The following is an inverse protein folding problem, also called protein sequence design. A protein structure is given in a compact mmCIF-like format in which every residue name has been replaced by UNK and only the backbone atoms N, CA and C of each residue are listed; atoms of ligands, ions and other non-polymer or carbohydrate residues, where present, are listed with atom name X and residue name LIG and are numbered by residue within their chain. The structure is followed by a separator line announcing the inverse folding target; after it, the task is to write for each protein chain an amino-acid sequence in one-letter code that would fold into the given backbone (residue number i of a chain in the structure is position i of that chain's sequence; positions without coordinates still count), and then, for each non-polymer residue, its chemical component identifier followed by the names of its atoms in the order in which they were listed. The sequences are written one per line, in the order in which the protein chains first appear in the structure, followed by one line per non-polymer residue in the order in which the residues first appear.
data_IF_081007560811
#
_entry.id   IF_081007560811
#
_cell.length_a   1.000
_cell.length_b   1.000
_cell.length_c   1.000
_cell.angle_alpha   90.00
_cell.angle_beta   90.00
_cell.angle_gamma   90.00
#
_symmetry.space_group_name_H-M   'P 1'
#
loop_
_entity.id
_entity.type
_entity.pdbx_description
1 polymer ?
#
# COMPACT_ATOMS: atom_id res chain seq x y z
N UNK A 1 -18.98 -17.21 12.23
CA UNK A 1 -18.37 -17.44 11.01
C UNK A 1 -16.79 -18.45 10.97
N UNK A 2 -17.00 -19.69 9.83
CA UNK A 2 -16.00 -20.56 9.57
C UNK A 2 -16.00 -20.31 8.39
N UNK A 3 -14.91 -19.17 8.29
CA UNK A 3 -14.32 -19.11 6.50
C UNK A 3 -13.43 -20.04 6.23
N UNK A 4 -13.75 -20.68 5.22
CA UNK A 4 -13.26 -21.63 4.47
C UNK A 4 -11.46 -21.90 3.19
N UNK A 5 -10.32 -21.94 4.26
CA UNK A 5 -9.07 -20.93 3.21
C UNK A 5 -8.75 -22.20 2.58
N UNK A 6 -8.11 -22.01 1.32
CA UNK A 6 -7.31 -23.40 0.77
C UNK A 6 -5.70 -23.17 1.57
N UNK A 7 -4.97 -24.07 1.33
CA UNK A 7 -3.58 -24.30 1.93
C UNK A 7 -2.56 -23.15 0.55
N UNK A 8 -1.96 -22.83 1.67
CA UNK A 8 -0.94 -21.65 0.58
C UNK A 8 -1.91 -20.34 -0.38
N UNK A 9 -2.80 -20.43 -0.61
CA UNK A 9 -3.74 -19.27 -0.62
C UNK A 9 -3.32 -18.00 -0.51
N UNK A 10 -3.47 -17.58 0.56
CA UNK A 10 -3.68 -16.34 1.58
C UNK A 10 -2.82 -16.92 2.56
N UNK A 11 -1.98 -15.53 2.39
CA UNK A 11 -0.96 -15.19 4.12
C UNK A 11 -1.54 -13.75 4.20
N UNK A 12 -1.96 -13.80 5.72
CA UNK A 12 -2.36 -12.85 6.05
C UNK A 12 -1.23 -12.27 6.98
N UNK A 13 -1.02 -10.67 6.76
CA UNK A 13 -0.04 -9.71 7.32
C UNK A 13 -0.33 -8.10 7.43
N UNK A 14 0.88 -8.16 9.03
CA UNK A 14 0.28 -6.99 9.73
C UNK A 14 1.42 -6.48 10.44
N UNK A 15 1.20 -5.03 11.15
CA UNK A 15 2.24 -4.79 11.87
C UNK A 15 1.55 -4.75 13.50
N UNK A 16 1.93 -5.03 14.71
CA UNK A 16 1.21 -5.29 15.77
C UNK A 16 0.66 -3.40 16.13
N UNK A 17 -0.49 -3.07 16.53
CA UNK A 17 -0.83 -2.02 16.62
C UNK A 17 -0.18 -1.51 18.04
N UNK A 18 0.27 -2.17 19.32
CA UNK A 18 0.92 -1.56 20.21
C UNK A 18 2.48 -1.84 20.12
N UNK A 19 3.25 -0.70 20.13
CA UNK A 19 4.72 -0.59 20.14
C UNK A 19 5.42 -0.99 21.19
N UNK A 20 6.06 -2.11 21.11
CA UNK A 20 7.30 -2.58 21.67
C UNK A 20 7.95 -1.76 22.27
N UNK A 21 9.29 -2.18 23.33
CA UNK A 21 10.17 -1.40 23.71
C UNK A 21 11.14 -2.46 24.03
N UNK A 22 12.60 -2.04 23.13
CA UNK A 22 13.74 -2.79 23.76
C UNK A 22 14.65 -2.07 24.93
N UNK A 23 15.22 -2.61 25.17
CA UNK A 23 15.96 -1.98 26.55
C UNK A 23 17.65 -2.24 25.63
N UNK A 24 18.10 -0.89 25.85
CA UNK A 24 19.34 -1.42 24.76
C UNK A 24 20.18 -1.77 26.87
N UNK A 25 21.11 -2.67 27.07
CA UNK A 25 21.72 -3.26 28.01
C UNK A 25 22.65 -2.47 28.42
N UNK A 26 23.69 -1.77 27.45
CA UNK A 26 24.87 -0.97 27.82
C UNK A 26 24.73 0.89 27.97
N UNK A 27 23.33 0.80 27.57
CA UNK A 27 23.20 2.41 27.67
C UNK A 27 21.95 2.92 28.36
N UNK A 28 21.12 1.78 28.66
CA UNK A 28 19.71 2.23 29.36
C UNK A 28 19.06 2.78 28.25
N UNK A 29 18.94 3.00 26.85
CA UNK A 29 18.07 3.47 26.02
C UNK A 29 17.00 2.68 25.90
N UNK A 30 16.00 2.83 26.07
CA UNK A 30 14.53 2.25 25.36
C UNK A 30 14.41 2.67 23.64
N UNK A 31 14.54 1.49 23.31
CA UNK A 31 14.65 1.69 21.54
C UNK A 31 13.06 1.46 21.13
N UNK A 32 12.18 2.07 20.52
CA UNK A 32 11.34 1.37 20.15
C UNK A 32 11.34 0.02 19.02
N UNK A 33 10.05 -0.82 19.43
CA UNK A 33 10.22 -1.78 18.22
C UNK A 33 9.01 -2.42 17.85
N UNK A 34 9.06 -2.66 16.47
CA UNK A 34 7.48 -2.97 15.49
C UNK A 34 7.37 -3.75 15.19
N UNK A 35 6.38 -4.66 15.52
CA UNK A 35 6.31 -6.01 15.46
C UNK A 35 5.34 -6.43 14.52
N UNK A 36 6.34 -7.29 13.18
CA UNK A 36 5.76 -7.62 12.23
C UNK A 36 5.22 -9.07 12.68
N UNK A 37 3.46 -8.93 12.01
CA UNK A 37 3.15 -10.64 11.97
C UNK A 37 2.34 -11.14 10.78
N UNK A 38 3.33 -12.49 10.31
CA UNK A 38 2.22 -12.99 9.21
C UNK A 38 1.90 -14.13 9.61
N UNK A 39 0.26 -14.70 8.94
CA UNK A 39 -0.27 -16.28 9.35
C UNK A 39 -0.62 -16.75 8.48
N UNK A 40 -0.61 -17.68 8.08
CA UNK A 40 -1.37 -18.63 7.43
C UNK A 40 -2.76 -18.83 7.97
N UNK A 41 -4.15 -18.26 7.29
CA UNK A 41 -5.27 -18.59 7.84
C UNK A 41 -5.74 -20.24 7.54
N UNK A 42 -5.45 -20.92 7.05
CA UNK A 42 -5.73 -22.19 6.92
C UNK A 42 -5.51 -23.34 8.14
N UNK A 43 -3.78 -22.72 8.71
CA UNK A 43 -3.63 -23.95 9.52
C UNK A 43 -3.04 -23.11 10.64
N UNK A 44 -3.34 -21.74 10.65
CA UNK A 44 -2.95 -20.48 11.71
C UNK A 44 -1.60 -20.85 12.48
N UNK A 45 -0.41 -21.22 11.10
CA UNK A 45 0.60 -20.97 11.56
C UNK A 45 1.49 -19.40 11.13
N UNK A 46 2.10 -19.33 12.15
CA UNK A 46 2.47 -17.68 12.11
C UNK A 46 3.63 -17.62 12.42
N UNK A 47 4.32 -16.19 11.72
CA UNK A 47 5.45 -15.77 12.14
C UNK A 47 5.64 -14.20 12.25
N UNK A 48 6.45 -14.15 13.26
CA UNK A 48 6.60 -13.14 14.17
C UNK A 48 8.30 -12.49 14.03
N UNK A 49 8.70 -11.00 13.98
CA UNK A 49 9.52 -10.60 14.00
C UNK A 49 9.44 -9.08 14.46
N UNK A 50 10.03 -8.79 15.32
CA UNK A 50 10.77 -7.19 15.65
C UNK A 50 11.67 -6.32 14.25
N UNK A 51 11.12 -5.30 14.14
CA UNK A 51 11.95 -3.68 13.81
C UNK A 51 12.00 -2.73 14.19
N UNK A 52 13.01 -2.30 14.29
CA UNK A 52 13.51 -0.64 14.68
C UNK A 52 12.12 0.20 13.95
N UNK A 53 11.94 0.08 12.49
CA UNK A 53 11.31 1.00 12.04
C UNK A 53 10.20 -0.13 11.10
N UNK A 54 9.41 0.88 10.93
CA UNK A 54 8.12 0.37 9.77
C UNK A 54 8.18 0.98 8.56
N UNK A 55 9.32 1.51 7.92
CA UNK A 55 9.81 1.76 6.84
C UNK A 55 9.68 0.62 5.45
N UNK A 56 9.67 1.19 4.36
CA UNK A 56 9.59 -0.01 3.12
C UNK A 56 10.09 -0.98 3.07
N UNK A 57 11.48 -0.93 3.18
CA UNK A 57 12.57 -1.68 3.57
C UNK A 57 12.61 -2.34 4.50
N UNK A 58 12.20 -2.10 5.83
CA UNK A 58 11.82 -3.49 6.78
C UNK A 58 10.27 -4.48 6.62
N UNK A 59 9.24 -3.65 5.85
CA UNK A 59 8.40 -4.38 5.54
C UNK A 59 8.70 -5.66 4.11
N UNK A 60 9.41 -5.14 3.24
CA UNK A 60 9.96 -6.24 2.16
C UNK A 60 10.66 -7.31 2.86
N UNK A 61 11.76 -6.46 4.07
CA UNK A 61 12.70 -7.83 4.46
C UNK A 61 12.13 -8.31 5.81
N UNK A 62 10.68 -7.95 5.95
CA UNK A 62 9.76 -8.83 6.98
C UNK A 62 9.38 -10.21 6.14
N UNK A 63 8.82 -9.65 5.18
CA UNK A 63 7.85 -10.44 4.55
C UNK A 63 9.03 -11.46 3.53
N UNK A 64 10.66 -11.70 2.75
CA UNK A 64 11.35 -12.24 2.51
C UNK A 64 11.82 -13.19 3.75
N UNK A 65 11.87 -12.99 4.88
CA UNK A 65 12.21 -13.75 6.39
C UNK A 65 10.64 -14.46 6.43
N UNK A 66 9.78 -13.95 6.57
CA UNK A 66 8.27 -14.56 6.78
C UNK A 66 8.06 -16.24 5.18
N UNK A 67 8.92 -15.60 4.25
CA UNK A 67 8.58 -16.65 2.98
C UNK A 67 9.55 -17.92 3.57
N UNK A 68 10.83 -17.45 3.87
CA UNK A 68 11.78 -18.41 3.93
C UNK A 68 11.28 -19.15 5.60
N UNK A 69 10.68 -18.76 6.19
CA UNK A 69 10.45 -19.19 7.53
C UNK A 69 9.45 -20.46 7.18
N UNK A 70 8.28 -19.73 5.99
CA UNK A 70 7.37 -20.88 5.86
C UNK A 70 7.77 -21.77 4.65
N UNK A 71 8.95 -21.73 4.39
CA UNK A 71 9.61 -22.67 3.40
C UNK A 71 8.50 -22.35 1.76
N UNK A 72 8.29 -21.33 1.57
CA UNK A 72 6.86 -21.50 0.25
C UNK A 72 7.09 -20.23 0.16
N UNK A 73 6.11 -19.59 -0.80
CA UNK A 73 5.22 -18.69 -0.98
C UNK A 73 3.66 -18.88 -1.19
N UNK A 74 2.87 -18.06 -0.75
CA UNK A 74 1.54 -17.85 -1.00
C UNK A 74 1.19 -17.24 -2.51
N UNK A 75 -0.21 -16.97 -2.97
CA UNK A 75 -0.63 -16.39 -4.11
C UNK A 75 -0.96 -15.07 -3.61
N UNK A 76 -1.41 -15.24 -2.59
CA UNK A 76 -2.10 -13.88 -2.52
C UNK A 76 -1.66 -13.04 -0.79
N UNK A 77 -1.32 -12.04 -0.71
CA UNK A 77 -1.15 -11.27 0.59
C UNK A 77 -2.11 -10.62 0.81
N UNK A 78 -2.54 -10.81 2.31
CA UNK A 78 -3.92 -10.02 2.43
C UNK A 78 -3.28 -9.17 4.16
N UNK A 79 -2.84 -7.73 3.64
CA UNK A 79 -2.75 -7.07 4.66
C UNK A 79 -4.04 -6.13 5.28
N UNK A 80 -4.22 -6.88 6.60
CA UNK A 80 -5.50 -6.83 7.82
C UNK A 80 -5.72 -5.10 8.04
N UNK A 81 -4.50 -4.65 7.57
CA UNK A 81 -4.63 -2.56 7.91
C UNK A 81 -4.23 -2.05 6.92
N UNK A 82 -5.14 -2.29 5.81
CA UNK A 82 -5.14 -1.01 4.97
C UNK A 82 -6.28 -0.51 5.32
N UNK A 83 -6.89 -0.51 6.75
CA UNK A 83 -7.92 0.34 7.61
C UNK A 83 -7.15 1.23 8.57
N UNK A 84 -5.63 1.80 8.73
CA UNK A 84 -5.58 3.10 9.47
C UNK A 84 -4.61 3.80 8.38
N UNK A 85 -4.60 3.56 7.25
CA UNK A 85 -4.47 4.89 6.24
C UNK A 85 -5.39 5.15 4.69
N UNK A 86 -6.38 4.46 5.32
CA UNK A 86 -8.06 4.31 4.48
C UNK A 86 -9.38 4.84 5.34
N UNK A 87 -9.57 4.51 6.62
CA UNK A 87 -10.57 4.74 7.24
C UNK A 87 -10.90 6.18 8.32
N UNK A 88 -9.66 6.93 8.31
CA UNK A 88 -9.98 8.30 9.09
C UNK A 88 -9.75 9.62 7.69
N UNK A 89 -9.83 9.08 6.66
CA UNK A 89 -9.44 10.25 5.35
C UNK A 89 -10.71 10.85 5.16
N UNK A 90 -11.18 12.25 5.29
CA UNK A 90 -12.28 12.99 4.71
C UNK A 90 -12.56 12.13 3.55
N UNK A 91 -14.10 12.13 3.18
CA UNK A 91 -14.60 11.60 1.81
C UNK A 91 -13.94 12.36 0.78
N UNK A 92 -13.16 13.33 0.77
CA UNK A 92 -12.40 14.16 -0.31
C UNK A 92 -11.38 13.39 -0.40
N UNK A 93 -10.24 12.85 0.12
CA UNK A 93 -9.08 12.15 -0.19
C UNK A 93 -9.07 10.67 -0.79
N UNK A 94 -10.46 10.00 -0.05
CA UNK A 94 -10.31 8.47 -0.29
C UNK A 94 -10.62 8.95 -2.24
N UNK A 95 -11.50 9.91 -2.02
CA UNK A 95 -12.21 9.94 -3.89
C UNK A 95 -10.82 10.87 -4.51
N UNK A 96 -10.08 11.55 -4.06
CA UNK A 96 -8.68 11.82 -4.66
C UNK A 96 -7.61 10.52 -5.28
N UNK A 97 -7.42 9.92 -4.35
CA UNK A 97 -6.54 8.66 -4.50
C UNK A 97 -7.06 7.62 -5.98
N UNK A 98 -8.33 7.63 -6.09
CA UNK A 98 -9.03 6.47 -7.02
C UNK A 98 -9.11 7.14 -7.59
N UNK A 99 -9.41 8.81 -8.63
CA UNK A 99 -9.46 9.67 -9.42
C UNK A 99 -8.07 9.67 -9.82
N UNK A 100 -6.66 10.00 -9.00
CA UNK A 100 -5.50 9.84 -9.57
C UNK A 100 -5.18 8.17 -10.04
N UNK A 101 -5.49 7.08 -9.37
CA UNK A 101 -5.22 5.79 -10.16
C UNK A 101 -5.88 5.77 -11.10
N UNK A 102 -7.33 6.28 -11.42
CA UNK A 102 -8.11 5.97 -12.55
C UNK A 102 -7.57 6.97 -13.89
N UNK A 103 -7.41 7.63 -13.43
CA UNK A 103 -6.55 9.21 -14.53
C UNK A 103 -4.80 8.48 -14.81
N UNK A 104 -4.03 7.97 -13.96
CA UNK A 104 -2.96 7.29 -14.25
C UNK A 104 -3.30 5.95 -15.62
N UNK A 105 -4.22 5.38 -15.13
CA UNK A 105 -4.71 3.97 -15.81
C UNK A 105 -4.81 4.72 -17.10
N UNK A 106 -5.92 5.50 -17.72
CA UNK A 106 -6.49 6.27 -18.28
C UNK A 106 -5.29 7.01 -19.64
N UNK A 107 -4.14 7.09 -18.96
CA UNK A 107 -3.25 7.98 -19.68
C UNK A 107 -2.29 6.64 -19.95
N UNK A 108 -1.97 5.85 -19.52
CA UNK A 108 -0.98 4.71 -20.01
C UNK A 108 -2.17 3.68 -20.62
N UNK A 109 -3.34 3.64 -21.12
CA UNK A 109 -3.86 2.90 -22.11
C UNK A 109 -4.44 4.10 -23.50
N UNK A 110 -4.27 4.93 -23.16
CA UNK A 110 -4.35 6.11 -23.89
C UNK A 110 -2.59 6.15 -24.82
N UNK A 111 -2.11 5.90 -24.24
CA UNK A 111 -0.49 6.43 -24.90
C UNK A 111 -0.33 5.22 -25.35
N UNK A 112 -0.65 3.80 -24.94
CA UNK A 112 -0.39 2.35 -25.52
C UNK A 112 -1.22 2.57 -27.02
N UNK A 113 -2.10 2.77 -26.89
CA UNK A 113 -3.30 2.72 -27.82
C UNK A 113 -3.06 3.77 -29.10
N UNK A 114 -2.28 4.73 -28.75
CA UNK A 114 -2.32 5.92 -29.94
C UNK A 114 -1.03 5.61 -30.53
N UNK A 115 0.11 4.71 -29.41
CA UNK A 115 1.52 4.52 -29.85
C UNK A 115 0.90 3.37 -31.28
N UNK A 116 0.35 2.43 -30.67
CA UNK A 116 0.41 1.11 -31.19
C UNK A 116 -0.75 0.96 -32.62
N UNK A 117 -1.68 2.13 -32.62
CA UNK A 117 -2.97 2.08 -33.89
C UNK A 117 -2.04 1.77 -35.21
N UNK A 118 -0.78 2.49 -35.71
CA UNK A 118 -0.21 2.28 -37.09
C UNK A 118 0.10 1.04 -37.47
N UNK A 119 0.41 0.02 -36.20
CA UNK A 119 1.02 -1.08 -36.39
C UNK A 119 -0.23 -2.30 -36.27
N UNK A 120 -0.98 -1.76 -35.34
CA UNK A 120 -2.36 -2.44 -35.25
C UNK A 120 -3.25 -2.08 -36.56
N UNK A 121 -3.19 -1.12 -37.17
CA UNK A 121 -3.82 -0.99 -38.43
C UNK A 121 -2.89 -1.94 -39.71
N UNK A 122 -2.03 -1.72 -39.85
CA UNK A 122 -0.53 -2.75 -40.68
C UNK A 122 -1.46 -4.03 -40.35
N UNK A 123 -1.00 -4.80 -39.17
CA UNK A 123 -1.82 -6.33 -39.29
C UNK A 123 -3.34 -6.26 -39.67
N UNK A 124 -4.26 -5.23 -39.20
CA UNK A 124 -5.78 -5.42 -40.04
C UNK A 124 -5.61 -5.57 -41.68
N UNK A 125 -5.27 -5.07 -42.15
CA UNK A 125 -4.34 -4.65 -43.59
C UNK A 125 -3.33 -6.02 -44.30
N UNK A 126 -2.68 -6.85 -43.26
CA UNK A 126 -2.17 -7.90 -43.58
C UNK A 126 -3.12 -8.91 -44.09
N UNK A 127 -2.49 -9.60 -44.82
CA UNK A 127 -2.96 -10.62 -45.90
C UNK A 127 -2.80 -12.07 -44.81
N UNK A 128 -2.12 -12.36 -44.46
CA UNK A 128 -1.23 -13.49 -43.61
C UNK A 128 -1.09 -12.57 -42.07
N UNK A 129 -2.17 -12.90 -41.24
CA UNK A 129 -1.68 -12.62 -39.79
C UNK A 129 -0.92 -13.25 -39.53
N UNK A 130 -1.06 -14.29 -39.40
CA UNK A 130 0.04 -15.07 -38.08
C UNK A 130 1.38 -14.94 -38.66
N UNK A 131 1.75 -14.45 -39.74
CA UNK A 131 3.20 -14.00 -40.18
C UNK A 131 2.86 -12.76 -39.58
N UNK A 132 2.40 -11.45 -39.24
CA UNK A 132 2.60 -10.68 -38.97
C UNK A 132 2.58 -10.78 -37.35
N UNK A 133 1.90 -11.72 -36.81
CA UNK A 133 2.12 -11.78 -35.50
C UNK A 133 3.01 -12.23 -34.83
N UNK A 134 3.85 -13.69 -35.77
CA UNK A 134 5.08 -13.11 -35.09
C UNK A 134 5.88 -12.37 -34.80
N UNK A 135 6.25 -12.47 -33.88
CA UNK A 135 7.24 -11.26 -33.56
C UNK A 135 6.77 -10.15 -32.91
N UNK A 136 5.25 -9.76 -33.34
CA UNK A 136 4.67 -8.59 -32.33
C UNK A 136 3.57 -8.82 -32.11
N UNK A 137 2.93 -10.28 -31.35
CA UNK A 137 2.03 -10.40 -30.81
C UNK A 137 1.27 -9.57 -29.41
N UNK A 138 2.95 -9.13 -28.42
CA UNK A 138 2.76 -8.68 -27.63
C UNK A 138 2.26 -7.12 -27.78
N UNK A 139 2.80 -6.36 -29.16
CA UNK A 139 2.44 -5.25 -29.40
C UNK A 139 0.62 -5.12 -29.62
N UNK A 140 0.39 -6.04 -30.52
CA UNK A 140 -1.19 -6.66 -30.73
C UNK A 140 -2.13 -6.41 -29.71
N UNK A 141 -1.51 -7.15 -28.64
CA UNK A 141 -2.08 -7.76 -27.29
C UNK A 141 -2.51 -6.40 -26.52
N UNK A 142 -1.31 -5.59 -26.69
CA UNK A 142 -1.31 -4.67 -25.71
C UNK A 142 -1.93 -3.58 -26.02
N UNK A 143 -2.27 -3.22 -27.35
CA UNK A 143 -3.48 -2.56 -28.15
C UNK A 143 -4.63 -3.35 -28.30
N UNK A 144 -5.02 -4.24 -28.37
CA UNK A 144 -6.20 -4.46 -27.82
C UNK A 144 -6.71 -4.49 -26.26
N UNK A 145 -5.85 -4.98 -25.50
CA UNK A 145 -5.77 -4.54 -24.07
C UNK A 145 -6.40 -3.30 -23.70
N UNK A 146 -5.44 -2.43 -24.88
CA UNK A 146 -5.83 -1.14 -24.01
C UNK A 146 -6.94 -0.37 -24.86
N UNK A 147 -7.32 -0.78 -25.95
CA UNK A 147 -8.69 -0.38 -26.28
C UNK A 147 -9.91 -1.22 -25.56
N UNK A 148 -9.62 -2.36 -24.68
CA UNK A 148 -10.78 -2.63 -24.34
C UNK A 148 -11.11 -1.80 -23.04
N UNK A 149 -9.88 -1.29 -22.68
CA UNK A 149 -9.99 -0.77 -21.37
C UNK A 149 -10.50 0.64 -21.37
N UNK A 150 -10.10 1.19 -22.68
CA UNK A 150 -10.72 2.64 -22.73
C UNK A 150 -12.37 2.36 -23.64
N UNK A 151 -12.65 1.24 -23.84
CA UNK A 151 -14.24 1.37 -23.98
C UNK A 151 -14.49 1.26 -22.69
N UNK A 152 -14.03 0.10 -21.87
CA UNK A 152 -14.71 -0.04 -19.93
C UNK A 152 -14.40 1.21 -19.70
N UNK A 153 -13.67 1.87 -19.87
CA UNK A 153 -14.04 3.53 -19.26
C UNK A 153 -14.94 4.20 -19.90
N UNK A 154 -15.72 4.16 -20.99
CA UNK A 154 -16.81 5.23 -21.12
C UNK A 154 -15.97 5.65 -21.98
N UNK A 155 -14.93 5.85 -22.76
CA UNK A 155 -14.48 6.46 -23.59
C UNK A 155 -14.44 5.79 -25.06
N UNK A 156 -15.36 6.61 -25.72
CA UNK A 156 -16.06 6.33 -27.09
C UNK A 156 -15.20 7.08 -28.13
N UNK A 157 -15.42 6.74 -29.33
CA UNK A 157 -14.73 6.71 -30.12
C UNK A 157 -13.76 7.46 -30.78
N UNK A 158 -14.03 9.26 -29.77
CA UNK A 158 -13.02 10.17 -29.50
C UNK A 158 -11.76 9.87 -28.30
N UNK A 159 -10.27 9.59 -28.94
CA UNK A 159 -9.21 9.52 -27.56
C UNK A 159 -9.48 10.72 -26.97
N UNK A 160 -8.97 10.74 -25.29
CA UNK A 160 -8.60 12.00 -24.85
C UNK A 160 -7.36 12.66 -25.10
N UNK A 161 -7.45 14.12 -24.75
CA UNK A 161 -6.52 14.67 -25.25
C UNK A 161 -5.47 14.20 -24.08
N UNK A 162 -4.44 13.67 -24.42
CA UNK A 162 -3.16 13.20 -23.75
C UNK A 162 -2.53 14.60 -22.87
N UNK A 163 -2.23 15.41 -23.44
CA UNK A 163 -1.55 16.89 -22.66
C UNK A 163 -2.33 17.23 -21.64
N UNK A 164 -3.81 17.50 -21.90
CA UNK A 164 -4.87 17.70 -21.30
C UNK A 164 -4.45 16.58 -19.80
N UNK A 165 -5.62 15.73 -19.67
CA UNK A 165 -4.78 14.26 -19.06
C UNK A 165 -3.42 14.67 -17.98
N UNK A 166 -2.37 14.62 -18.94
CA UNK A 166 -0.88 14.65 -18.06
C UNK A 166 -1.19 15.81 -17.16
N UNK A 167 -1.32 17.30 -17.82
CA UNK A 167 -1.46 18.12 -16.62
C UNK A 167 -2.52 18.19 -15.83
N UNK A 168 -3.62 17.39 -15.60
CA UNK A 168 -4.29 16.97 -14.67
C UNK A 168 -3.88 16.30 -13.85
N UNK A 169 -3.10 15.55 -14.31
CA UNK A 169 -2.52 14.41 -13.63
C UNK A 169 -1.23 15.26 -12.14
N UNK A 170 -0.88 15.60 -13.23
CA UNK A 170 0.45 16.76 -12.80
C UNK A 170 -0.11 17.51 -11.52
N UNK A 171 -1.15 18.50 -11.68
CA UNK A 171 -2.11 18.95 -10.50
C UNK A 171 -2.74 17.99 -9.37
N UNK A 172 -3.25 17.04 -9.92
CA UNK A 172 -3.60 16.13 -8.88
C UNK A 172 -2.46 15.49 -8.14
N UNK A 173 -1.04 15.17 -8.95
CA UNK A 173 0.16 14.27 -7.83
C UNK A 173 0.65 15.68 -6.68
N UNK A 174 0.80 17.07 -7.30
CA UNK A 174 0.86 18.07 -6.42
C UNK A 174 0.61 18.31 -5.34
N UNK A 175 -1.37 18.29 -5.57
CA UNK A 175 -2.11 18.09 -4.47
C UNK A 175 -2.03 17.24 -3.54
N UNK A 176 -1.79 15.80 -3.80
CA UNK A 176 -1.50 14.61 -3.29
C UNK A 176 -0.59 14.68 -2.15
N UNK A 177 0.88 15.54 -3.12
CA UNK A 177 1.98 15.73 -2.19
C UNK A 177 2.04 16.28 -1.14
N UNK A 178 0.91 17.75 -1.68
CA UNK A 178 0.46 18.88 -0.65
C UNK A 178 0.20 18.21 0.30
N UNK A 179 -0.71 17.51 0.59
CA UNK A 179 -1.87 16.69 1.61
C UNK A 179 -1.18 15.42 2.65
N UNK A 180 0.00 15.24 1.98
CA UNK A 180 0.87 14.52 2.54
C UNK A 180 1.89 15.11 3.53
N UNK A 181 2.13 16.00 3.47
CA UNK A 181 3.25 16.80 3.51
C UNK A 181 2.49 17.66 5.19
N UNK A 182 0.98 18.17 4.59
CA UNK A 182 0.50 18.62 5.71
C UNK A 182 -0.16 17.41 6.64
N UNK A 183 -0.42 16.57 6.37
CA UNK A 183 -0.54 14.82 7.18
C UNK A 183 0.29 14.50 8.51
N UNK A 184 1.56 14.74 7.27
CA UNK A 184 2.58 14.25 7.97
C UNK A 184 3.10 15.76 9.14
N UNK A 185 2.78 16.40 8.81
CA UNK A 185 3.16 17.72 9.79
C UNK A 185 2.06 17.60 10.79
N UNK A 186 0.65 17.64 10.87
CA UNK A 186 -0.28 17.13 11.75
C UNK A 186 0.02 15.83 12.55
N UNK A 187 0.74 15.07 11.60
CA UNK A 187 0.89 13.65 13.09
C UNK A 187 2.16 14.24 14.12
N UNK A 188 2.80 14.51 13.38
CA UNK A 188 3.54 14.97 13.93
C UNK A 188 3.35 16.03 15.79
N UNK A 189 2.77 17.05 15.14
CA UNK A 189 1.86 17.84 15.98
C UNK A 189 0.83 16.98 17.12
N UNK A 190 0.28 16.03 16.32
CA UNK A 190 -0.57 15.33 17.41
C UNK A 190 0.13 14.12 18.52
N UNK A 191 1.24 13.90 18.17
CA UNK A 191 3.03 13.17 19.16
C UNK A 191 3.40 13.84 20.05
N UNK A 192 3.29 15.09 19.73
CA UNK A 192 3.85 16.66 20.54
C UNK A 192 2.88 16.78 21.63
N UNK A 193 1.36 16.84 21.29
CA UNK A 193 0.17 16.95 22.24
C UNK A 193 0.25 15.91 22.99
N UNK A 194 0.59 14.33 22.17
CA UNK A 194 0.49 13.62 23.47
C UNK A 194 1.25 12.60 24.31
N UNK A 195 2.59 13.56 24.08
CA UNK A 195 3.88 13.55 24.81
C UNK A 195 3.39 14.41 25.75
N UNK A 196 2.89 15.59 25.76
CA UNK A 196 2.39 16.83 26.34
C UNK A 196 1.45 16.41 27.67
N UNK A 197 0.65 15.50 27.20
CA UNK A 197 -0.20 14.82 27.97
C UNK A 197 0.41 13.56 28.81
N UNK A 198 0.88 12.63 28.36
CA UNK A 198 1.35 12.05 29.05
C UNK A 198 2.68 13.01 30.14
N UNK A 199 3.08 13.65 29.60
CA UNK A 199 3.68 14.74 31.04
C UNK A 199 2.56 15.06 32.06
N UNK A 200 1.74 15.75 31.70
CA UNK A 200 0.47 16.22 32.62
C UNK A 200 0.16 14.83 33.45
N UNK A 201 -0.30 13.82 32.62
CA UNK A 201 -1.05 12.96 33.53
C UNK A 201 0.11 12.16 34.37
N UNK A 202 1.79 12.21 34.67
CA UNK A 202 2.53 11.40 35.10
C UNK A 202 2.45 12.84 36.37
N UNK A 203 2.68 13.93 36.40
CA UNK A 203 2.25 14.69 37.50
C UNK A 203 1.46 15.13 38.40
N UNK A 204 -0.11 15.21 37.54
CA UNK A 204 -1.47 15.06 38.42
C UNK A 204 -1.49 13.47 38.62
N UNK A 205 -0.65 12.67 38.39
CA UNK A 205 -1.28 10.91 38.96
C UNK A 205 0.33 10.60 40.03
N UNK A 206 0.89 11.17 40.83
CA UNK A 206 2.13 10.97 41.39
C UNK A 206 1.81 9.28 42.09
N UNK A 207 2.23 8.33 41.43
CA UNK A 207 2.36 7.30 42.88
C UNK A 207 0.80 6.57 43.58
N UNK A 208 0.38 5.64 42.98
CA UNK A 208 -0.51 4.94 43.62
C UNK A 208 -0.12 3.18 44.08
N UNK A 209 1.52 3.75 44.58
CA UNK A 209 2.46 2.37 44.33
C UNK A 209 3.24 2.41 45.63
N UNK A 210 3.12 3.73 46.68
CA UNK A 210 4.28 3.80 47.72
C UNK A 210 3.54 3.79 49.52
N UNK A 211 2.20 3.38 49.16
CA UNK A 211 1.92 3.70 50.53
C UNK A 211 1.66 1.74 51.05
N UNK A 212 2.03 0.97 50.68
CA UNK A 212 1.75 -0.36 51.42
C UNK A 212 3.15 -0.74 51.89
N UNK A 213 4.21 -0.13 51.47
CA UNK A 213 5.48 -0.11 52.57
C UNK A 213 5.71 0.30 53.94
N UNK A 214 4.66 1.36 54.44
CA UNK A 214 4.86 2.19 55.87
C UNK A 214 4.12 1.57 56.90
N UNK A 215 3.19 0.18 56.68
CA UNK A 215 2.18 -0.25 57.65
C UNK A 215 2.57 -1.61 58.16
N UNK A 216 4.48 -1.41 59.06
CA UNK A 216 4.71 -2.13 60.13
C UNK A 216 3.80 -2.13 61.41
#
# INVERSE_FOLDING_TARGET
MHLSHKPGEVMQVDWADDTAAVIDTDTGEIIPAYVFVATLPYSGYSYVEAFFSMNQESWTTAHVNAYKYFGGVTRIIQCDNLKTDVQKHGKDEVVLNKSYQDLALLIKHTTTYKGLKPLYSEYKKSRDKEKYLRGREREIILFEASARALKAAGVGDKLPDLAKLREEYSRLSEEKDRLYAEYGSLKKRMREYDAVKQNIDSILSPNRGQEQDKAL
#
